data_IF_325599291021
#
_entry.id   IF_325599291021
#
_cell.length_a   1.000
_cell.length_b   1.000
_cell.length_c   1.000
_cell.angle_alpha   90.00
_cell.angle_beta   90.00
_cell.angle_gamma   90.00
#
_symmetry.space_group_name_H-M   'P 1'
#
loop_
_entity.id
_entity.type
_entity.pdbx_description
1 polymer ?
#
# COMPACT_ATOMS: atom_id res chain seq x y z
N UNK A 1 -0.41 20.45 39.25
CA UNK A 1 -1.84 20.20 38.63
C UNK A 1 -2.30 21.27 37.97
N UNK A 2 -2.76 20.97 36.39
CA UNK A 2 -2.92 21.88 35.44
C UNK A 2 -4.12 22.44 36.37
N UNK A 3 -4.73 24.57 36.61
CA UNK A 3 -5.98 25.02 36.55
C UNK A 3 -7.12 24.76 35.65
N UNK A 4 -8.47 25.03 36.26
CA UNK A 4 -9.60 24.76 35.37
C UNK A 4 -9.51 25.13 34.06
N UNK A 5 -9.17 26.64 33.85
CA UNK A 5 -8.93 27.04 32.53
C UNK A 5 -8.13 26.75 31.69
N UNK A 6 -7.05 26.21 31.67
CA UNK A 6 -5.94 25.41 31.23
C UNK A 6 -6.62 24.38 30.91
N UNK A 7 -6.89 23.72 31.18
CA UNK A 7 -8.09 22.10 31.31
C UNK A 7 -9.18 22.65 30.13
N UNK A 8 -10.07 23.75 30.21
CA UNK A 8 -10.80 24.53 29.16
C UNK A 8 -10.27 24.52 27.82
N UNK A 9 -9.44 24.94 28.03
CA UNK A 9 -8.55 25.61 26.40
C UNK A 9 -7.99 24.30 25.81
N UNK A 10 -7.74 22.93 26.52
CA UNK A 10 -7.44 22.24 26.23
C UNK A 10 -8.65 21.45 25.53
N UNK A 11 -9.59 21.13 25.85
CA UNK A 11 -10.87 20.73 25.44
C UNK A 11 -11.31 21.36 24.47
N UNK A 12 -11.18 22.87 24.48
CA UNK A 12 -12.12 23.41 23.26
C UNK A 12 -10.93 23.52 21.86
N UNK A 13 -9.59 23.03 22.31
CA UNK A 13 -9.09 22.85 21.43
C UNK A 13 -8.86 21.42 20.14
N UNK A 14 -9.16 20.33 21.42
CA UNK A 14 -9.60 18.90 21.06
C UNK A 14 -10.71 19.30 19.98
N UNK A 15 -12.20 19.39 20.71
CA UNK A 15 -13.46 19.45 20.24
C UNK A 15 -13.22 20.09 18.62
N UNK A 16 -12.77 21.38 18.62
CA UNK A 16 -12.40 22.31 17.58
C UNK A 16 -11.65 20.88 16.16
N UNK A 17 -10.79 20.67 16.65
CA UNK A 17 -10.03 19.47 16.05
C UNK A 17 -10.53 18.45 15.55
N UNK A 18 -11.25 17.74 16.85
CA UNK A 18 -12.46 16.70 16.37
C UNK A 18 -13.02 16.86 15.02
N UNK A 19 -13.69 18.28 15.48
CA UNK A 19 -14.68 18.71 14.68
C UNK A 19 -14.58 18.82 13.00
N UNK A 20 -13.43 19.82 13.08
CA UNK A 20 -12.52 19.51 11.40
C UNK A 20 -12.27 18.43 10.58
N UNK A 21 -11.58 17.20 12.08
CA UNK A 21 -11.24 15.84 10.94
C UNK A 21 -12.28 15.09 11.05
N UNK A 22 -13.19 14.95 11.49
CA UNK A 22 -14.77 14.36 11.14
C UNK A 22 -15.66 14.83 10.39
N UNK A 23 -15.40 15.92 9.86
CA UNK A 23 -16.46 16.75 8.73
C UNK A 23 -16.63 15.48 8.06
N UNK A 24 -18.07 15.62 7.99
CA UNK A 24 -18.47 14.50 6.82
C UNK A 24 -18.25 15.20 5.46
N UNK A 25 -17.69 16.22 5.43
CA UNK A 25 -17.54 16.75 4.21
C UNK A 25 -16.00 16.31 3.78
N UNK A 26 -15.21 16.09 4.43
CA UNK A 26 -13.78 15.82 4.46
C UNK A 26 -13.14 14.29 4.66
N UNK A 27 -14.00 13.49 4.91
CA UNK A 27 -14.24 11.88 5.23
C UNK A 27 -13.95 11.68 3.97
N UNK A 28 -14.97 12.01 2.55
CA UNK A 28 -14.97 11.32 1.30
C UNK A 28 -13.38 11.57 0.52
N UNK A 29 -12.55 13.38 0.66
CA UNK A 29 -11.41 13.28 0.70
C UNK A 29 -10.58 12.69 1.29
N UNK A 30 -10.26 12.24 2.38
CA UNK A 30 -9.39 11.80 3.04
C UNK A 30 -9.53 9.70 2.38
N UNK A 31 -10.45 9.24 2.08
CA UNK A 31 -10.64 7.70 1.81
C UNK A 31 -10.23 7.68 0.08
N UNK A 32 -10.51 9.01 -0.84
CA UNK A 32 -9.93 8.64 -1.69
C UNK A 32 -8.47 8.58 -2.02
N UNK A 33 -8.08 9.86 -0.89
CA UNK A 33 -6.62 10.13 -0.66
C UNK A 33 -5.59 8.84 -0.05
N UNK A 34 -6.27 8.55 1.00
CA UNK A 34 -5.76 7.39 1.33
C UNK A 34 -5.53 5.93 0.64
N UNK A 35 -6.97 5.84 -0.50
CA UNK A 35 -7.14 4.37 -1.54
C UNK A 35 -5.81 4.96 -2.53
N UNK A 36 -5.75 5.74 -3.42
CA UNK A 36 -4.77 6.67 -4.17
C UNK A 36 -3.28 6.38 -3.53
N UNK A 37 -3.08 6.92 -2.57
CA UNK A 37 -1.65 6.67 -1.96
C UNK A 37 -1.37 5.10 -1.60
N UNK A 38 -2.49 4.48 -1.19
CA UNK A 38 -2.64 3.15 -0.94
C UNK A 38 -2.18 2.56 -2.26
N UNK A 39 -3.04 2.33 -3.02
CA UNK A 39 -2.73 1.81 -4.38
C UNK A 39 -1.68 1.85 -5.32
N UNK A 40 -1.18 3.04 -4.94
CA UNK A 40 0.25 3.92 -5.75
C UNK A 40 1.30 2.82 -4.99
N UNK A 41 1.21 2.87 -3.54
CA UNK A 41 2.43 1.70 -2.55
C UNK A 41 2.14 0.77 -2.80
N UNK A 42 0.90 -0.13 -3.23
CA UNK A 42 0.44 -1.46 -2.82
C UNK A 42 1.34 -1.96 -4.68
N UNK A 43 0.80 -1.07 -5.61
CA UNK A 43 0.91 -0.80 -6.86
C UNK A 43 2.94 -1.90 -7.15
N UNK A 44 3.17 -0.10 -6.51
CA UNK A 44 4.66 -0.70 -6.59
C UNK A 44 5.27 -1.36 -6.26
N UNK A 45 4.89 -1.84 -5.11
CA UNK A 45 5.53 -3.04 -4.34
C UNK A 45 5.38 -4.72 -5.12
N UNK A 46 4.16 -4.64 -5.78
CA UNK A 46 4.32 -5.31 -6.66
C UNK A 46 4.60 -5.07 -7.90
N UNK A 47 5.14 -4.38 -8.63
CA UNK A 47 6.10 -3.92 -9.31
C UNK A 47 7.80 -4.45 -9.24
N UNK A 48 7.93 -4.27 -8.05
CA UNK A 48 9.17 -3.96 -7.38
C UNK A 48 9.34 -5.82 -7.17
N UNK A 49 8.66 -6.24 -6.96
CA UNK A 49 8.55 -7.96 -6.95
C UNK A 49 8.26 -8.85 -8.18
N UNK A 50 8.54 -8.50 -9.52
CA UNK A 50 8.29 -8.83 -11.03
C UNK A 50 9.87 -9.79 -10.63
N UNK A 51 9.77 -10.91 -11.64
CA UNK A 51 10.85 -11.69 -12.30
C UNK A 51 12.00 -10.85 -12.68
N UNK A 52 11.88 -9.56 -13.37
CA UNK A 52 12.65 -8.61 -14.12
C UNK A 52 13.21 -7.68 -13.25
N UNK A 53 13.35 -8.04 -11.96
CA UNK A 53 13.76 -6.79 -10.85
C UNK A 53 14.74 -7.63 -10.16
N UNK A 54 16.17 -7.08 -9.93
CA UNK A 54 17.02 -8.09 -9.59
C UNK A 54 17.58 -6.66 -7.86
N UNK A 55 16.84 -7.49 -6.96
CA UNK A 55 17.18 -6.95 -5.24
C UNK A 55 18.75 -7.76 -4.61
N UNK A 56 18.51 -9.18 -4.67
CA UNK A 56 19.81 -9.29 -4.16
C UNK A 56 20.43 -9.92 -5.94
N UNK A 57 21.99 -9.19 -5.84
CA UNK A 57 22.69 -9.66 -6.90
C UNK A 57 23.54 -10.70 -6.58
N UNK A 58 24.05 -11.20 -5.33
CA UNK A 58 24.81 -12.13 -5.13
C UNK A 58 23.98 -13.41 -4.82
N UNK A 59 23.29 -13.65 -4.03
CA UNK A 59 22.04 -14.94 -3.94
C UNK A 59 21.30 -15.27 -5.04
N UNK A 60 20.69 -14.23 -5.49
CA UNK A 60 19.47 -14.33 -7.10
C UNK A 60 20.19 -13.50 -8.18
N UNK A 61 20.96 -13.53 -8.88
CA UNK A 61 21.37 -12.49 -9.98
C UNK A 61 20.11 -12.71 -11.17
N UNK A 62 20.00 -13.66 -11.24
CA UNK A 62 18.75 -14.03 -12.11
C UNK A 62 17.35 -14.18 -11.95
N UNK A 63 16.60 -13.34 -11.28
CA UNK A 63 15.40 -14.05 -11.07
C UNK A 63 14.38 -14.56 -11.85
N UNK A 64 14.43 -14.09 -12.90
CA UNK A 64 13.61 -14.62 -14.34
C UNK A 64 13.88 -16.32 -14.60
N UNK A 65 15.35 -17.02 -14.26
CA UNK A 65 15.31 -18.03 -14.32
C UNK A 65 14.40 -19.16 -13.26
N UNK A 66 14.25 -18.52 -12.00
CA UNK A 66 13.33 -19.08 -11.55
C UNK A 66 12.14 -19.22 -11.81
N UNK A 67 11.46 -18.94 -13.52
CA UNK A 67 9.99 -18.70 -13.62
C UNK A 67 9.85 -20.13 -14.19
N UNK A 68 9.10 -21.22 -13.37
CA UNK A 68 8.05 -21.99 -13.94
C UNK A 68 7.44 -21.64 -15.41
N UNK A 69 7.74 -22.69 -16.35
CA UNK A 69 6.68 -23.02 -17.40
C UNK A 69 5.17 -23.11 -17.04
N UNK A 70 4.39 -22.67 -18.25
CA UNK A 70 2.86 -22.40 -17.34
C UNK A 70 2.61 -21.34 -16.54
N UNK A 71 3.42 -20.89 -15.63
CA UNK A 71 3.30 -19.36 -14.73
C UNK A 71 2.86 -18.64 -14.96
N UNK A 72 1.74 -17.46 -15.31
CA UNK A 72 0.96 -16.19 -14.92
C UNK A 72 2.17 -15.45 -14.60
N UNK A 73 2.72 -14.42 -15.15
CA UNK A 73 3.75 -13.42 -14.42
C UNK A 73 3.04 -11.94 -14.62
N UNK A 74 1.97 -12.15 -15.13
CA UNK A 74 1.37 -10.70 -15.47
C UNK A 74 0.64 -10.70 -14.30
N UNK A 75 0.03 -9.35 -14.17
CA UNK A 75 -1.19 -9.23 -12.98
C UNK A 75 -2.63 -10.09 -13.58
N UNK A 76 -2.81 -9.16 -14.58
CA UNK A 76 -4.10 -10.55 -15.07
C UNK A 76 -3.79 -10.80 -16.15
N UNK A 77 -4.82 -11.99 -16.77
CA UNK A 77 -4.98 -12.69 -17.90
C UNK A 77 -6.53 -12.68 -18.42
N UNK A 78 -6.82 -11.91 -19.72
CA UNK A 78 -8.40 -12.35 -19.48
C UNK A 78 -8.63 -13.48 -20.32
N UNK A 79 -8.34 -13.71 -21.25
CA UNK A 79 -8.75 -15.38 -22.15
C UNK A 79 -8.00 -16.44 -21.70
N UNK A 80 -6.21 -16.46 -21.22
CA UNK A 80 -5.61 -17.10 -21.25
C UNK A 80 -5.42 -17.97 -19.91
N UNK A 81 -5.42 -19.48 -19.60
CA UNK A 81 -5.38 -19.99 -18.32
C UNK A 81 -4.02 -20.54 -18.33
N UNK A 82 -3.52 -20.43 -17.15
CA UNK A 82 -2.07 -20.99 -16.73
C UNK A 82 -2.09 -21.93 -15.65
N UNK A 83 -1.35 -23.05 -15.11
CA UNK A 83 -1.25 -23.65 -14.12
C UNK A 83 -1.32 -22.61 -13.19
N UNK A 84 -0.03 -22.04 -12.53
CA UNK A 84 0.16 -21.16 -11.69
C UNK A 84 0.26 -19.74 -11.93
N UNK A 85 0.07 -19.06 -10.65
CA UNK A 85 0.46 -17.34 -10.34
C UNK A 85 1.92 -17.45 -10.39
N UNK A 86 2.53 -16.25 -10.73
CA UNK A 86 4.00 -16.00 -10.00
C UNK A 86 3.72 -15.24 -8.99
N UNK A 87 4.95 -16.17 -7.94
CA UNK A 87 4.84 -15.73 -6.71
C UNK A 87 6.44 -15.49 -6.51
N UNK A 88 7.27 -14.94 -6.17
CA UNK A 88 8.57 -14.33 -5.29
C UNK A 88 8.89 -14.79 -4.26
N UNK A 89 9.28 -15.79 -3.90
CA UNK A 89 9.82 -16.63 -2.36
C UNK A 89 10.90 -15.36 -1.83
N UNK A 90 11.57 -14.95 -2.57
CA UNK A 90 12.83 -14.04 -2.08
C UNK A 90 13.25 -13.04 -2.86
N UNK A 91 13.54 -11.68 -2.16
CA UNK A 91 13.70 -10.72 -2.62
C UNK A 91 15.30 -10.81 -3.36
#
# INVERSE_FOLDING_TARGET
MAGPAAQAAKNKARQIFMKNWYAPEVLPIYVITGLAAGGATWYLSRLARGPDVIWDRKNNPTPWNNVEPGTNTKMMSVNQQFDKQYKRDRL
#
